data_IF_010805906439
#
_entry.id   IF_010805906439
#
_cell.length_a   1.000
_cell.length_b   1.000
_cell.length_c   1.000
_cell.angle_alpha   90.00
_cell.angle_beta   90.00
_cell.angle_gamma   90.00
#
_symmetry.space_group_name_H-M   'P 1'
#
loop_
_entity.id
_entity.type
_entity.pdbx_description
1 polymer ?
#
# COMPACT_ATOMS: atom_id res chain seq x y z
N UNK A 1 -40.57 -19.07 -8.73
CA UNK A 1 -39.67 -18.58 -9.32
C UNK A 1 -38.95 -17.41 -7.92
N UNK A 2 -39.63 -17.13 -6.81
CA UNK A 2 -38.85 -16.80 -6.00
C UNK A 2 -37.50 -17.03 -5.65
N UNK A 3 -37.18 -18.45 -5.72
CA UNK A 3 -35.58 -18.62 -5.30
C UNK A 3 -34.37 -18.13 -6.20
N UNK A 4 -34.83 -18.14 -7.24
CA UNK A 4 -34.26 -17.13 -8.36
C UNK A 4 -33.92 -15.85 -7.75
N UNK A 5 -35.17 -15.25 -7.14
CA UNK A 5 -34.72 -13.68 -6.88
C UNK A 5 -33.64 -13.33 -6.06
N UNK A 6 -33.96 -14.31 -4.67
CA UNK A 6 -33.20 -14.21 -3.88
C UNK A 6 -31.49 -14.09 -4.32
N UNK A 7 -31.15 -15.00 -5.01
CA UNK A 7 -29.90 -15.36 -5.01
C UNK A 7 -29.12 -14.36 -5.97
N UNK A 8 -29.98 -13.41 -6.71
CA UNK A 8 -29.90 -12.20 -7.41
C UNK A 8 -29.19 -11.02 -6.88
N UNK A 9 -30.62 -11.09 -5.69
CA UNK A 9 -29.99 -9.74 -4.53
C UNK A 9 -28.62 -10.36 -3.69
N UNK A 10 -28.35 -11.62 -3.38
CA UNK A 10 -27.29 -11.64 -2.59
C UNK A 10 -25.59 -11.42 -3.45
N UNK A 11 -26.38 -11.95 -4.95
CA UNK A 11 -24.96 -11.47 -5.67
C UNK A 11 -24.83 -10.58 -6.00
N UNK A 12 -25.73 -9.24 -6.03
CA UNK A 12 -25.71 -8.01 -5.63
C UNK A 12 -25.19 -7.23 -4.96
N UNK A 13 -25.90 -7.88 -3.67
CA UNK A 13 -25.03 -7.05 -2.47
C UNK A 13 -23.47 -7.60 -2.07
N UNK A 14 -23.35 -8.85 -2.33
CA UNK A 14 -21.93 -9.14 -2.57
C UNK A 14 -20.85 -8.07 -3.16
N UNK A 15 -21.18 -7.84 -4.83
CA UNK A 15 -20.55 -7.06 -5.33
C UNK A 15 -20.32 -5.39 -5.13
N UNK A 16 -21.73 -5.12 -4.24
CA UNK A 16 -21.17 -3.65 -3.67
C UNK A 16 -20.36 -4.01 -1.69
N UNK A 17 -19.37 -5.14 -1.59
CA UNK A 17 -18.53 -5.22 -0.80
C UNK A 17 -17.16 -4.87 -1.34
N UNK A 18 -16.51 -4.85 -1.88
CA UNK A 18 -15.04 -4.56 -2.40
C UNK A 18 -14.69 -3.07 -2.23
N UNK A 19 -15.07 -2.37 -1.78
CA UNK A 19 -14.82 -0.90 -1.74
C UNK A 19 -14.60 -0.88 -0.32
N UNK A 20 -14.46 -1.55 0.79
CA UNK A 20 -14.01 -1.85 2.25
C UNK A 20 -12.83 -2.21 2.70
N UNK A 21 -11.99 -2.74 2.01
CA UNK A 21 -10.88 -2.75 2.18
C UNK A 21 -10.16 -1.37 1.97
N UNK A 22 -10.00 -0.59 2.87
CA UNK A 22 -9.56 0.84 2.93
C UNK A 22 -8.10 0.35 3.31
N UNK A 23 -7.19 -0.35 2.62
CA UNK A 23 -6.00 -0.65 2.95
C UNK A 23 -5.06 0.46 4.20
N UNK A 24 -4.81 0.53 4.72
CA UNK A 24 -4.41 1.08 5.59
C UNK A 24 -3.22 1.72 5.38
N UNK A 25 -2.94 3.18 5.08
CA UNK A 25 -1.74 3.48 5.25
C UNK A 25 -1.15 4.05 6.69
N UNK A 26 0.51 2.97 6.38
CA UNK A 26 1.11 3.09 7.29
C UNK A 26 2.45 4.12 6.98
N UNK A 27 3.12 4.70 7.67
CA UNK A 27 4.23 5.92 7.78
C UNK A 27 5.38 4.99 8.66
N UNK A 28 6.84 5.10 7.90
CA UNK A 28 7.51 4.72 9.38
C UNK A 28 9.08 5.21 7.84
N UNK A 29 10.17 4.92 8.53
CA UNK A 29 11.48 5.43 7.95
C UNK A 29 12.45 4.26 7.97
N UNK A 30 13.51 4.23 6.61
CA UNK A 30 14.30 3.28 6.46
C UNK A 30 15.47 4.33 6.68
N UNK A 31 16.59 3.72 7.45
CA UNK A 31 17.51 4.21 7.75
C UNK A 31 18.50 4.05 6.18
N UNK A 32 19.52 5.22 5.68
CA UNK A 32 20.44 5.22 4.77
C UNK A 32 21.75 6.19 4.79
N UNK A 33 22.67 4.74 5.24
CA UNK A 33 23.78 5.82 5.67
C UNK A 33 24.85 6.74 4.70
N UNK A 34 24.82 6.03 3.41
CA UNK A 34 25.72 6.65 2.12
C UNK A 34 25.53 8.08 1.89
N UNK A 35 23.81 8.35 1.89
CA UNK A 35 23.59 9.80 1.24
C UNK A 35 23.05 10.80 2.03
N UNK A 36 23.13 11.82 2.49
CA UNK A 36 22.49 12.85 3.08
C UNK A 36 21.26 12.81 2.51
N UNK A 37 20.72 12.43 1.24
CA UNK A 37 19.44 12.63 1.07
C UNK A 37 19.22 11.84 -0.58
N UNK A 38 18.89 10.78 -0.43
CA UNK A 38 18.78 9.82 -1.35
C UNK A 38 18.12 10.07 -2.13
N UNK A 39 17.98 9.46 -3.06
CA UNK A 39 17.29 10.13 -4.83
C UNK A 39 16.03 9.11 -4.19
N UNK A 40 14.87 10.12 -5.08
CA UNK A 40 13.23 9.21 -4.84
C UNK A 40 13.35 7.94 -5.39
N UNK A 41 14.08 7.42 -6.12
CA UNK A 41 13.86 5.91 -6.64
C UNK A 41 14.83 4.87 -5.84
N UNK A 42 15.82 4.98 -5.14
CA UNK A 42 16.01 4.77 -4.26
C UNK A 42 15.58 4.51 -3.04
N UNK A 43 14.40 5.63 -2.58
CA UNK A 43 13.70 5.32 -1.61
C UNK A 43 12.56 4.65 -1.74
N UNK A 44 11.98 4.38 -2.95
CA UNK A 44 10.97 3.09 -3.68
C UNK A 44 11.15 2.40 -3.33
N UNK A 45 12.87 1.74 -3.89
CA UNK A 45 12.84 0.65 -3.69
C UNK A 45 13.45 -0.16 -2.78
N UNK A 46 14.23 0.65 -1.30
CA UNK A 46 13.99 0.25 -0.42
C UNK A 46 12.79 0.45 0.32
N UNK A 47 11.79 1.24 0.55
CA UNK A 47 11.08 1.06 1.43
C UNK A 47 9.81 -0.46 0.94
N UNK A 48 9.92 -0.16 -0.37
CA UNK A 48 9.40 -1.66 -0.70
C UNK A 48 9.96 -2.73 -0.75
N UNK A 49 11.25 -3.03 -0.37
CA UNK A 49 12.02 -4.28 0.17
C UNK A 49 11.88 -4.29 1.50
N UNK A 50 11.62 -3.43 2.32
CA UNK A 50 11.49 -3.21 3.82
C UNK A 50 10.15 -3.44 4.36
N UNK A 51 9.38 -3.09 3.52
CA UNK A 51 8.03 -3.41 4.23
C UNK A 51 6.77 -3.63 3.33
N UNK A 52 7.05 -3.88 1.94
CA UNK A 52 6.30 -4.74 1.46
C UNK A 52 6.78 -6.00 0.46
N UNK A 53 7.92 -6.42 0.76
CA UNK A 53 8.02 -7.36 0.20
C UNK A 53 8.66 -7.57 -1.07
N UNK A 54 9.07 -6.20 -1.63
CA UNK A 54 9.51 -5.52 -2.30
C UNK A 54 8.45 -5.39 -3.87
N UNK A 55 7.26 -5.10 -3.39
CA UNK A 55 6.10 -4.52 -3.97
C UNK A 55 6.08 -2.98 -3.91
N UNK A 56 6.31 -2.79 -5.11
CA UNK A 56 6.25 -1.44 -5.42
C UNK A 56 5.05 -0.91 -5.86
N UNK A 57 4.16 -1.24 -5.60
CA UNK A 57 2.68 -0.68 -6.36
C UNK A 57 2.13 -0.49 -4.91
N UNK A 58 2.56 -0.81 -3.73
CA UNK A 58 1.64 -0.69 -2.47
C UNK A 58 2.92 0.26 -1.69
N UNK A 59 3.85 1.05 -2.27
CA UNK A 59 4.32 2.24 -1.85
C UNK A 59 3.55 3.43 -2.63
N UNK A 60 2.96 3.89 -1.30
CA UNK A 60 2.10 5.62 -1.59
C UNK A 60 3.22 6.58 -1.85
N UNK A 61 3.60 6.80 -1.07
CA UNK A 61 5.05 7.80 -1.27
C UNK A 61 6.38 7.68 -1.02
N UNK A 62 7.04 7.98 -1.16
CA UNK A 62 8.08 8.27 -0.36
C UNK A 62 8.82 9.92 -0.38
N UNK A 63 9.42 9.94 0.84
CA UNK A 63 10.44 11.48 1.03
C UNK A 63 11.39 11.27 1.59
N UNK A 64 12.70 11.59 0.49
CA UNK A 64 13.96 11.82 1.14
C UNK A 64 13.90 12.47 2.24
N UNK A 65 15.43 11.77 3.18
CA UNK A 65 15.17 12.71 4.37
C UNK A 65 16.66 12.77 4.64
N UNK A 66 17.58 13.55 6.04
CA UNK A 66 18.61 13.14 6.03
C UNK A 66 19.26 11.96 6.60
N UNK A 67 19.63 11.43 5.53
CA UNK A 67 20.28 9.93 6.40
C UNK A 67 19.37 8.67 6.34
N UNK A 68 18.05 9.14 5.71
CA UNK A 68 17.02 7.90 5.82
C UNK A 68 15.74 8.68 4.52
N UNK A 69 14.93 7.05 4.10
CA UNK A 69 13.51 7.34 3.25
C UNK A 69 12.44 7.62 4.05
N UNK A 70 11.82 8.73 4.50
CA UNK A 70 10.54 8.38 5.27
C UNK A 70 8.93 7.80 3.92
N UNK A 71 8.63 6.61 4.36
CA UNK A 71 7.81 5.52 3.71
C UNK A 71 6.35 5.92 3.90
N UNK A 72 5.33 5.80 2.75
CA UNK A 72 4.19 5.59 3.01
C UNK A 72 3.60 4.64 2.34
N UNK A 73 3.27 3.44 3.20
CA UNK A 73 2.73 2.38 1.79
C UNK A 73 1.52 1.77 2.49
N UNK A 74 0.70 1.00 1.72
CA UNK A 74 -0.45 0.13 2.29
C UNK A 74 -0.38 -1.30 3.15
N UNK A 75 -0.72 -1.29 4.45
CA UNK A 75 -0.45 -2.48 5.33
C UNK A 75 -1.87 -3.78 4.01
N UNK A 76 -1.32 -5.31 4.15
CA UNK A 76 -1.82 -6.13 3.37
C UNK A 76 -2.86 -6.14 4.66
#
# INVERSE_FOLDING_TARGET
>A
MEKKIIFLCFLVALLTFPEFISSEVIRDSVIHDEEKFANRSYCIKTCATEFTGGDESRIKDVRPRHYKCVCWYYSD
#
